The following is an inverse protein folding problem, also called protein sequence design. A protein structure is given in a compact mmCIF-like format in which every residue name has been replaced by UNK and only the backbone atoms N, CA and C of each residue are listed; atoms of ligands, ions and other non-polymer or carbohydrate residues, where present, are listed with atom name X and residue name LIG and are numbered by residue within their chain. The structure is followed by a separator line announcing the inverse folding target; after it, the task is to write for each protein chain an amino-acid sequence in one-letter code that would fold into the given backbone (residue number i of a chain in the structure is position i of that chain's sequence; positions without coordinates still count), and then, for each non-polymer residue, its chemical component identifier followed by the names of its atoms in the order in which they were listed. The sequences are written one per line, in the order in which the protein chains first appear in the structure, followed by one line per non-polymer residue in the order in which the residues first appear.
data_IF_509907670519
#
_entry.id   IF_509907670519
#
_cell.length_a   1.000
_cell.length_b   1.000
_cell.length_c   1.000
_cell.angle_alpha   90.00
_cell.angle_beta   90.00
_cell.angle_gamma   90.00
#
_symmetry.space_group_name_H-M   'P 1'
#
loop_
_entity.id
_entity.type
_entity.pdbx_description
1 polymer ?
#
# COMPACT_ATOMS: atom_id res chain seq x y z
N UNK A 1 -61.48 -0.11 -21.21
CA UNK A 1 -61.41 -0.06 -19.82
C UNK A 1 -61.58 -1.44 -18.72
N UNK A 2 -60.54 -1.37 -18.36
CA UNK A 2 -60.31 -2.48 -17.48
C UNK A 2 -61.15 -2.78 -16.61
N UNK A 3 -61.52 -3.73 -16.24
CA UNK A 3 -62.56 -4.32 -15.14
C UNK A 3 -62.00 -4.28 -14.40
N UNK A 4 -62.83 -3.09 -12.36
CA UNK A 4 -62.27 -2.70 -11.57
C UNK A 4 -61.81 -4.13 -11.29
N UNK A 5 -62.40 -5.40 -11.40
CA UNK A 5 -61.50 -6.43 -10.65
C UNK A 5 -60.39 -6.86 -11.08
N UNK A 6 -60.06 -6.74 -12.16
CA UNK A 6 -58.53 -7.20 -12.97
C UNK A 6 -57.75 -5.86 -12.45
N UNK A 7 -57.96 -4.73 -12.53
CA UNK A 7 -57.59 -3.43 -11.99
C UNK A 7 -56.77 -3.63 -9.98
N UNK A 8 -57.68 -4.36 -9.49
CA UNK A 8 -57.40 -5.17 -7.95
C UNK A 8 -56.77 -5.52 -7.83
N UNK A 9 -56.37 -6.73 -8.47
CA UNK A 9 -55.56 -7.81 -8.89
C UNK A 9 -53.83 -7.71 -9.07
N UNK A 10 -54.55 -6.77 -10.47
CA UNK A 10 -52.69 -6.00 -10.74
C UNK A 10 -51.86 -5.76 -9.79
N UNK A 11 -52.83 -4.62 -9.04
CA UNK A 11 -52.33 -3.81 -8.04
C UNK A 11 -51.88 -4.89 -7.16
N UNK A 12 -52.12 -5.51 -6.58
CA UNK A 12 -51.65 -6.85 -5.68
C UNK A 12 -50.44 -7.48 -6.15
N UNK A 13 -50.66 -7.85 -7.55
CA UNK A 13 -49.28 -8.50 -7.73
C UNK A 13 -47.71 -7.45 -8.06
N UNK A 14 -48.35 -5.95 -8.22
CA UNK A 14 -47.47 -5.33 -8.18
C UNK A 14 -46.81 -5.07 -7.08
N UNK A 15 -47.64 -4.93 -6.03
CA UNK A 15 -47.40 -4.71 -4.43
C UNK A 15 -46.31 -5.79 -3.71
N UNK A 16 -46.93 -7.58 -4.21
CA UNK A 16 -46.35 -8.89 -4.60
C UNK A 16 -44.81 -8.32 -4.85
N UNK A 17 -44.62 -7.86 -6.44
CA UNK A 17 -43.75 -7.82 -6.93
C UNK A 17 -42.07 -7.02 -6.26
N UNK A 18 -42.97 -5.51 -5.84
CA UNK A 18 -42.33 -4.71 -5.16
C UNK A 18 -41.88 -5.27 -4.31
N UNK A 19 -42.50 -6.20 -2.94
CA UNK A 19 -41.79 -6.22 -1.92
C UNK A 19 -40.75 -7.69 -1.93
N UNK A 20 -41.19 -8.23 -3.12
CA UNK A 20 -40.14 -9.41 -3.44
C UNK A 20 -38.92 -8.51 -4.23
N UNK A 21 -38.50 -7.54 -5.04
CA UNK A 21 -38.04 -6.55 -5.35
C UNK A 21 -37.18 -5.77 -4.25
N UNK A 22 -37.68 -5.00 -3.55
CA UNK A 22 -37.01 -4.58 -2.23
C UNK A 22 -36.39 -5.64 -1.22
N UNK A 23 -36.91 -6.87 -1.10
CA UNK A 23 -36.04 -8.28 -0.86
C UNK A 23 -35.14 -8.99 -1.21
N UNK A 24 -34.59 -8.61 -2.61
CA UNK A 24 -34.02 -9.23 -3.31
C UNK A 24 -32.68 -7.71 -3.56
N UNK A 25 -33.01 -6.96 -3.34
CA UNK A 25 -32.15 -5.49 -3.12
C UNK A 25 -31.25 -5.83 -1.85
N UNK A 26 -32.22 -5.61 -1.18
CA UNK A 26 -32.02 -6.11 0.65
C UNK A 26 -31.02 -6.99 0.42
N UNK A 27 -31.18 -8.93 0.11
CA UNK A 27 -30.11 -9.74 0.55
C UNK A 27 -29.34 -9.23 -0.50
N UNK A 28 -28.48 -8.61 -1.86
CA UNK A 28 -27.46 -8.30 -2.03
C UNK A 28 -26.76 -7.09 -1.74
N UNK A 29 -27.57 -6.05 -1.06
CA UNK A 29 -26.64 -5.04 0.20
C UNK A 29 -25.80 -5.55 1.47
N UNK A 30 -26.52 -6.62 1.69
CA UNK A 30 -26.30 -7.36 3.15
C UNK A 30 -25.52 -8.88 2.84
N UNK A 31 -25.05 -9.15 1.63
CA UNK A 31 -23.79 -10.16 1.34
C UNK A 31 -22.58 -10.01 1.80
N UNK A 32 -22.11 -9.12 1.94
CA UNK A 32 -20.67 -8.05 2.82
C UNK A 32 -20.67 -8.70 4.51
N UNK A 33 -20.33 -9.97 4.33
CA UNK A 33 -20.19 -10.76 5.40
C UNK A 33 -18.53 -10.58 6.02
N UNK A 34 -17.48 -9.98 5.12
CA UNK A 34 -16.13 -10.37 5.04
C UNK A 34 -16.31 -8.28 5.39
N UNK A 35 -15.25 -8.09 5.89
CA UNK A 35 -14.59 -6.79 5.86
C UNK A 35 -13.14 -6.42 5.96
N UNK A 36 -12.46 -5.65 5.58
CA UNK A 36 -11.12 -4.98 5.79
C UNK A 36 -11.01 -3.64 6.19
N UNK A 37 -11.18 -3.76 7.95
CA UNK A 37 -10.52 -2.67 8.53
C UNK A 37 -9.01 -2.30 8.78
N UNK A 38 -8.77 -0.96 8.47
CA UNK A 38 -7.34 -0.35 8.51
C UNK A 38 -7.50 0.41 9.81
N UNK A 39 -6.40 0.14 11.20
CA UNK A 39 -6.57 0.58 12.01
C UNK A 39 -5.08 1.44 12.36
N UNK A 40 -4.60 2.55 12.97
CA UNK A 40 -3.37 2.81 13.79
C UNK A 40 -2.94 2.54 15.20
N UNK A 41 -1.95 1.14 14.90
CA UNK A 41 -2.25 0.98 16.07
C UNK A 41 -1.07 2.11 16.61
N UNK A 42 -1.31 3.06 17.80
CA UNK A 42 -0.72 3.85 18.04
C UNK A 42 0.89 2.94 19.04
N UNK A 43 0.64 2.25 19.89
CA UNK A 43 1.84 1.53 20.83
C UNK A 43 2.93 0.99 19.65
N UNK A 44 2.47 0.52 18.21
CA UNK A 44 3.09 -0.10 17.37
C UNK A 44 3.91 1.14 16.76
N UNK A 45 3.10 2.53 16.52
CA UNK A 45 3.14 3.10 15.47
C UNK A 45 3.31 2.52 14.29
N UNK A 46 2.53 1.59 13.73
CA UNK A 46 2.36 0.86 12.79
C UNK A 46 0.90 0.57 12.16
N UNK A 47 0.84 1.13 10.88
CA UNK A 47 -0.87 0.82 10.27
C UNK A 47 -0.99 -0.95 10.15
N UNK A 48 -1.77 -1.27 10.94
CA UNK A 48 -2.36 -2.25 10.82
C UNK A 48 -3.86 -2.84 10.41
N UNK A 49 -3.54 -3.95 9.08
CA UNK A 49 -5.03 -4.55 8.10
C UNK A 49 -5.33 -5.30 8.85
N UNK A 50 -6.72 -5.41 8.36
CA UNK A 50 -7.17 -6.73 9.24
C UNK A 50 -8.31 -6.97 8.63
N UNK A 51 -8.28 -8.35 8.37
CA UNK A 51 -9.72 -8.98 7.63
C UNK A 51 -10.42 -9.12 8.99
N UNK A 52 -11.66 -9.00 8.69
CA UNK A 52 -12.98 -9.11 9.99
C UNK A 52 -14.21 -9.69 9.31
N UNK A 53 -14.65 -10.86 9.79
CA UNK A 53 -15.82 -11.51 9.86
C UNK A 53 -16.99 -10.47 10.71
N UNK A 54 -17.99 -9.73 9.84
CA UNK A 54 -18.46 -9.04 10.37
C UNK A 54 -20.08 -9.33 10.69
N UNK A 55 -20.22 -10.92 10.14
CA UNK A 55 -21.29 -11.91 10.72
C UNK A 55 -21.40 -12.42 11.75
N UNK A 56 -22.65 -12.72 11.97
CA UNK A 56 -23.06 -13.60 13.42
C UNK A 56 -22.58 -15.29 13.19
N UNK A 57 -22.08 -15.32 12.02
CA UNK A 57 -21.73 -16.73 11.63
C UNK A 57 -20.50 -17.13 10.93
N UNK A 58 -19.93 -18.52 11.42
CA UNK A 58 -18.47 -18.77 10.85
C UNK A 58 -18.79 -19.00 9.44
N UNK A 59 -17.32 -17.85 8.64
CA UNK A 59 -17.18 -18.36 7.31
C UNK A 59 -15.97 -18.81 6.98
N UNK A 60 -16.07 -20.14 6.10
CA UNK A 60 -15.00 -20.83 5.76
C UNK A 60 -14.44 -20.58 4.30
N UNK A 61 -13.54 -21.55 4.43
CA UNK A 61 -12.88 -21.31 3.13
C UNK A 61 -12.38 -19.63 2.45
N UNK A 62 -11.97 -19.13 3.40
CA UNK A 62 -11.29 -17.25 3.04
C UNK A 62 -10.58 -17.45 2.40
N UNK A 63 -10.17 -17.04 1.32
CA UNK A 63 -8.95 -16.80 0.20
C UNK A 63 -8.59 -15.22 0.13
N UNK A 64 -7.66 -15.17 1.13
CA UNK A 64 -7.27 -13.55 0.75
C UNK A 64 -5.82 -13.62 -0.70
N UNK A 65 -5.93 -12.90 -1.76
CA UNK A 65 -5.12 -12.36 -3.13
C UNK A 65 -4.42 -11.01 -2.86
N UNK A 66 -3.99 -10.80 -3.80
CA UNK A 66 -3.44 -9.63 -4.19
C UNK A 66 -3.09 -9.32 -5.65
N UNK A 67 -4.06 -8.07 -6.42
CA UNK A 67 -3.44 -7.89 -7.89
C UNK A 67 -2.36 -7.40 -7.84
N UNK A 68 -1.61 -8.25 -8.54
CA UNK A 68 -0.25 -7.40 -9.88
C UNK A 68 -0.59 -7.40 -11.37
N UNK A 69 -1.04 -6.24 -11.16
CA UNK A 69 -1.76 -5.77 -12.95
C UNK A 69 -2.52 -6.36 -13.45
N UNK A 70 -2.86 -7.27 -13.54
CA UNK A 70 -4.14 -8.23 -14.37
C UNK A 70 -4.62 -9.56 -13.53
N UNK A 71 -3.26 -10.13 -12.56
CA UNK A 71 -3.22 -11.23 -12.17
C UNK A 71 -3.73 -10.92 -10.91
N UNK A 72 -4.13 -12.09 -10.18
CA UNK A 72 -3.81 -12.29 -8.65
C UNK A 72 -3.58 -13.31 -8.25
N UNK A 73 -2.53 -13.23 -7.52
CA UNK A 73 -1.44 -13.87 -6.72
C UNK A 73 -2.37 -14.63 -5.09
N UNK A 74 -2.15 -15.46 -4.72
CA UNK A 74 -2.66 -15.95 -3.57
C UNK A 74 -1.47 -15.28 -2.26
N UNK A 75 -2.14 -14.89 -1.33
CA UNK A 75 -1.46 -14.18 -0.04
C UNK A 75 -1.56 -15.26 0.61
N UNK A 76 -2.86 -15.53 1.51
CA UNK A 76 -3.14 -16.45 2.30
C UNK A 76 -4.28 -16.99 2.04
N UNK A 77 -4.44 -18.11 2.98
CA UNK A 77 -6.06 -18.95 2.80
C UNK A 77 -6.18 -19.13 4.47
N UNK A 78 -8.06 -19.00 4.56
CA UNK A 78 -7.87 -19.49 6.81
C UNK A 78 -9.07 -20.58 6.19
N UNK A 79 -8.99 -21.37 6.60
CA UNK A 79 -10.13 -22.60 6.79
C UNK A 79 -11.53 -22.01 7.50
N UNK A 80 -11.07 -21.14 8.23
CA UNK A 80 -12.63 -20.76 9.18
C UNK A 80 -11.88 -18.96 9.55
N UNK A 81 -13.27 -18.31 9.47
CA UNK A 81 -12.96 -17.31 10.38
C UNK A 81 -14.98 -17.32 11.49
N UNK A 82 -14.47 -17.40 12.74
CA UNK A 82 -15.11 -16.80 13.98
C UNK A 82 -16.15 -15.80 13.45
N UNK A 83 -17.60 -15.33 13.82
CA UNK A 83 -17.82 -14.83 14.02
C UNK A 83 -17.56 -13.23 14.42
N UNK A 84 -17.51 -11.93 13.94
CA UNK A 84 -16.78 -11.10 14.82
C UNK A 84 -15.25 -11.21 14.41
N UNK A 85 -14.65 -12.23 14.42
CA UNK A 85 -13.09 -12.57 14.72
C UNK A 85 -12.19 -11.21 13.44
N UNK A 86 -11.37 -11.00 14.15
CA UNK A 86 -10.07 -9.93 13.19
C UNK A 86 -8.73 -10.68 13.38
N UNK A 87 -8.76 -10.72 12.27
CA UNK A 87 -7.28 -11.29 11.95
C UNK A 87 -6.06 -10.03 10.78
N UNK A 88 -5.07 -10.24 11.52
CA UNK A 88 -3.99 -9.22 11.31
C UNK A 88 -3.34 -9.96 10.28
N UNK A 89 -3.37 -8.80 8.63
CA UNK A 89 -2.99 -9.13 7.71
C UNK A 89 -1.70 -9.06 7.66
N UNK A 90 0.09 -10.05 8.01
CA UNK A 90 1.10 -9.28 7.75
C UNK A 90 1.33 -8.77 6.51
N UNK A 91 1.00 -7.46 5.61
CA UNK A 91 1.64 -7.52 4.27
C UNK A 91 2.95 -6.41 4.11
N UNK A 92 3.87 -6.11 5.26
CA UNK A 92 4.92 -5.77 5.37
C UNK A 92 5.99 -6.80 4.41
N UNK A 93 5.57 -7.75 3.99
CA UNK A 93 6.06 -8.78 3.65
C UNK A 93 6.07 -8.54 1.88
N UNK A 94 5.49 -8.02 1.49
CA UNK A 94 5.08 -7.08 -0.05
C UNK A 94 5.94 -5.83 0.13
N UNK A 95 7.15 -6.29 -0.42
CA UNK A 95 7.75 -5.21 -1.00
C UNK A 95 7.29 -3.72 -1.45
N UNK A 96 6.03 -3.64 -1.15
CA UNK A 96 5.13 -2.15 -1.80
C UNK A 96 4.21 -1.42 -0.94
N UNK A 97 4.53 -0.09 -2.07
CA UNK A 97 3.71 0.60 -1.12
C UNK A 97 1.90 1.16 -1.10
N UNK A 98 1.77 0.44 -1.81
CA UNK A 98 -0.20 0.22 -1.96
C UNK A 98 -0.12 -1.59 -2.89
N UNK A 99 -1.37 -1.92 -2.23
CA UNK A 99 -1.92 -3.24 -3.20
C UNK A 99 -3.44 -3.15 -2.44
N UNK A 100 -4.06 -3.78 -3.72
CA UNK A 100 -4.93 -4.20 -3.72
C UNK A 100 -5.70 -5.29 -3.67
N UNK A 101 -5.64 -5.69 -2.38
CA UNK A 101 -6.25 -7.25 -1.66
C UNK A 101 -7.93 -7.22 -2.10
N UNK A 102 -7.88 -8.90 -2.52
CA UNK A 102 -8.86 -9.20 -3.17
C UNK A 102 -9.30 -10.68 -2.15
N UNK A 103 -10.10 -10.55 -1.62
CA UNK A 103 -10.53 -11.13 -0.41
C UNK A 103 -12.14 -12.17 -0.79
N UNK A 104 -12.13 -13.41 -1.13
CA UNK A 104 -12.93 -14.14 -1.08
C UNK A 104 -13.77 -15.47 -0.47
N UNK A 105 -14.93 -15.70 -0.28
CA UNK A 105 -15.48 -17.00 0.43
C UNK A 105 -16.89 -17.41 0.04
N UNK A 106 -17.02 -18.76 -0.42
CA UNK A 106 -17.99 -18.80 -0.74
C UNK A 106 -19.26 -18.61 -0.23
N UNK A 107 -20.30 -18.26 -1.44
CA UNK A 107 -21.62 -17.66 -0.66
C UNK A 107 -21.64 -16.34 -0.29
N UNK A 108 -20.20 -15.75 -0.37
CA UNK A 108 -19.99 -14.04 0.40
C UNK A 108 -19.53 -13.86 -1.03
N UNK A 109 -20.09 -12.47 -0.79
CA UNK A 109 -19.52 -11.16 -2.25
C UNK A 109 -18.05 -11.04 -2.21
N UNK A 110 -17.42 -11.06 -3.23
CA UNK A 110 -15.73 -10.74 -3.12
C UNK A 110 -15.56 -9.19 -2.86
N UNK A 111 -14.54 -8.97 -1.97
CA UNK A 111 -14.11 -7.19 -1.73
C UNK A 111 -12.50 -7.18 -2.10
N UNK A 112 -13.00 -6.49 -3.32
CA UNK A 112 -11.47 -5.88 -3.64
C UNK A 112 -11.40 -4.13 -2.96
N UNK A 113 -10.29 -4.05 -1.89
CA UNK A 113 -9.63 -3.01 -1.60
C UNK A 113 -8.83 -2.10 -2.03
N UNK A 114 -8.44 -1.53 -2.19
CA UNK A 114 -6.90 -0.88 -2.27
C UNK A 114 -6.47 -0.55 -1.36
N UNK A 115 -5.62 -0.91 -0.23
CA UNK A 115 -4.38 -0.44 0.42
C UNK A 115 -3.69 -0.13 0.83
N UNK A 116 -3.18 1.29 1.15
CA UNK A 116 -1.70 1.56 1.29
C UNK A 116 -0.93 0.98 2.50
N UNK A 117 -0.15 0.09 2.49
CA UNK A 117 0.93 -0.86 3.39
C UNK A 117 1.26 -0.10 4.23
N UNK A 118 1.92 1.19 3.12
CA UNK A 118 3.25 1.96 4.34
C UNK A 118 2.32 3.56 4.50
N UNK A 119 2.36 4.12 5.60
CA UNK A 119 1.92 5.32 6.14
C UNK A 119 2.71 6.50 5.09
N UNK A 120 2.33 7.03 4.17
CA UNK A 120 2.88 7.92 3.55
C UNK A 120 2.51 9.63 4.27
N UNK A 121 3.48 9.70 4.92
CA UNK A 121 3.95 11.07 5.76
C UNK A 121 4.96 10.71 7.47
N UNK A 122 5.26 10.19 7.44
CA UNK A 122 6.23 9.54 8.50
C UNK A 122 6.99 9.60 8.66
N UNK A 123 7.76 9.95 7.03
CA UNK A 123 9.28 10.13 6.65
C UNK A 123 9.38 11.12 5.90
N UNK A 124 10.11 12.09 6.07
CA UNK A 124 10.54 13.35 4.95
C UNK A 124 11.68 13.14 4.17
N UNK A 125 11.98 13.13 2.84
CA UNK A 125 13.60 12.51 2.33
C UNK A 125 14.03 13.68 1.77
N UNK A 126 14.44 14.46 1.91
CA UNK A 126 14.98 15.47 0.71
C UNK A 126 16.66 15.37 0.20
N UNK A 127 17.09 15.13 -1.22
CA UNK A 127 18.03 15.33 -1.67
C UNK A 127 18.74 16.70 -2.19
N UNK A 128 20.07 16.87 -2.13
CA UNK A 128 20.61 18.03 -2.25
C UNK A 128 21.65 17.78 -2.93
N UNK A 129 21.50 18.18 -4.89
CA UNK A 129 22.64 18.34 -4.85
C UNK A 129 23.15 19.75 -5.51
N UNK A 130 24.43 19.77 -5.91
CA UNK A 130 25.13 21.02 -6.25
C UNK A 130 24.57 21.48 -7.62
N UNK A 131 24.82 22.79 -7.71
CA UNK A 131 24.11 23.03 -8.98
C UNK A 131 25.45 22.65 -10.28
N UNK A 132 26.30 22.74 -10.29
CA UNK A 132 27.16 22.28 -11.60
C UNK A 132 27.62 21.12 -11.55
N UNK A 133 27.99 20.08 -12.08
CA UNK A 133 28.62 18.65 -11.99
C UNK A 133 29.22 19.06 -13.40
N UNK A 134 30.56 18.54 -12.68
CA UNK A 134 31.81 18.62 -13.70
C UNK A 134 32.22 17.20 -13.85
N UNK A 135 32.94 17.01 -15.28
CA UNK A 135 33.62 15.78 -15.85
C UNK A 135 34.80 15.51 -15.07
N UNK A 136 34.76 14.53 -14.64
CA UNK A 136 36.26 14.31 -14.06
C UNK A 136 36.42 15.03 -12.34
N UNK A 137 35.66 15.73 -11.77
CA UNK A 137 36.17 16.39 -10.41
C UNK A 137 34.96 15.85 -10.02
N UNK A 138 34.89 14.96 -8.93
CA UNK A 138 34.36 14.65 -7.88
C UNK A 138 33.31 15.57 -6.99
N UNK A 139 32.18 14.67 -6.94
CA UNK A 139 30.83 16.05 -6.40
C UNK A 139 30.07 15.30 -5.31
N UNK A 140 29.81 15.97 -4.32
CA UNK A 140 29.07 15.33 -2.96
C UNK A 140 27.73 15.71 -3.44
N UNK A 141 26.60 14.62 -3.05
CA UNK A 141 25.16 14.41 -2.97
C UNK A 141 25.08 14.40 -1.46
N UNK A 142 24.05 14.83 -0.99
CA UNK A 142 23.26 15.11 0.43
C UNK A 142 22.15 14.45 0.54
N UNK A 143 21.18 13.41 1.02
CA UNK A 143 20.14 12.88 1.65
C UNK A 143 19.94 13.25 3.18
N UNK A 144 19.04 14.30 3.22
CA UNK A 144 18.56 14.91 4.56
C UNK A 144 17.06 13.72 4.38
N UNK A 145 17.20 12.79 5.83
CA UNK A 145 15.83 12.10 6.35
C UNK A 145 15.52 12.06 7.61
N UNK A 146 14.15 12.75 8.00
CA UNK A 146 14.12 13.08 8.58
C UNK A 146 12.86 11.76 9.43
N UNK A 147 12.60 11.61 10.57
CA UNK A 147 11.77 10.31 11.17
C UNK A 147 10.88 10.92 11.45
N UNK A 148 9.85 11.22 11.28
CA UNK A 148 8.09 11.90 12.12
C UNK A 148 7.26 10.87 13.22
N UNK A 149 7.84 9.80 13.10
CA UNK A 149 7.00 8.91 14.04
C UNK A 149 8.26 9.12 15.00
N UNK A 150 6.86 8.75 15.96
CA UNK A 150 7.25 8.67 17.83
C UNK A 150 8.22 7.46 18.30
N UNK A 151 8.65 7.16 17.30
CA UNK A 151 9.71 5.91 17.77
C UNK A 151 10.95 5.87 16.97
N UNK A 152 11.84 5.12 17.12
CA UNK A 152 13.08 4.98 16.49
C UNK A 152 13.10 3.80 15.35
N UNK A 153 13.31 4.36 14.50
CA UNK A 153 13.37 3.58 13.27
C UNK A 153 14.76 3.50 12.71
N UNK A 154 14.67 2.54 12.29
CA UNK A 154 15.99 2.10 11.13
C UNK A 154 15.81 2.27 9.63
N UNK A 155 16.44 3.39 8.81
CA UNK A 155 16.21 3.37 7.70
C UNK A 155 17.97 2.85 6.97
N UNK A 156 17.66 2.59 6.02
CA UNK A 156 18.72 1.96 4.91
C UNK A 156 18.37 2.54 3.60
N UNK A 157 19.64 3.44 3.39
CA UNK A 157 19.73 3.97 2.23
C UNK A 157 20.59 3.29 1.44
N UNK A 158 19.81 3.21 -0.07
CA UNK A 158 20.88 2.50 -1.16
C UNK A 158 21.00 3.85 -2.15
N UNK A 159 22.50 3.95 -2.44
CA UNK A 159 22.20 5.34 -3.70
C UNK A 159 22.37 4.09 -5.19
N UNK A 160 22.02 4.14 -5.98
CA UNK A 160 22.47 3.49 -7.32
C UNK A 160 22.11 4.18 -8.49
N UNK A 161 23.29 4.12 -9.61
CA UNK A 161 23.48 5.10 -10.32
C UNK A 161 23.80 4.28 -11.44
N UNK A 162 23.79 4.67 -12.95
CA UNK A 162 24.14 3.93 -13.98
C UNK A 162 25.80 3.65 -14.20
N UNK A 163 25.82 2.01 -14.23
CA UNK A 163 26.94 1.48 -14.25
C UNK A 163 27.99 1.98 -15.81
N UNK A 164 29.10 2.38 -14.87
CA UNK A 164 29.88 3.22 -15.93
C UNK A 164 29.72 4.53 -16.39
N UNK A 165 28.79 5.48 -15.79
CA UNK A 165 28.52 6.64 -15.90
C UNK A 165 29.90 7.48 -14.19
N UNK A 166 29.69 6.66 -13.67
CA UNK A 166 30.58 6.93 -12.11
C UNK A 166 31.68 6.03 -11.93
N UNK A 167 32.34 6.24 -10.82
CA UNK A 167 33.44 5.24 -11.15
C UNK A 167 33.09 4.48 -9.95
N UNK A 168 32.44 4.98 -8.42
CA UNK A 168 32.05 4.52 -7.52
C UNK A 168 31.04 3.34 -7.66
N UNK A 169 31.35 1.75 -7.09
CA UNK A 169 29.98 1.22 -7.06
C UNK A 169 28.88 1.71 -6.13
N UNK A 170 27.07 1.50 -6.20
CA UNK A 170 26.67 1.56 -5.74
C UNK A 170 26.91 1.51 -4.48
N UNK A 171 26.09 2.26 -3.43
CA UNK A 171 26.57 2.54 -2.23
C UNK A 171 25.14 2.42 -1.14
N UNK A 172 25.49 1.83 0.08
CA UNK A 172 24.25 1.39 0.86
C UNK A 172 24.76 1.68 2.46
N UNK A 173 23.74 2.66 2.61
CA UNK A 173 23.98 3.17 4.28
C UNK A 173 22.62 2.91 5.56
N UNK A 174 23.33 3.05 6.55
CA UNK A 174 22.25 2.02 7.62
C UNK A 174 22.32 3.21 8.65
N UNK A 175 21.17 4.01 8.70
CA UNK A 175 20.84 5.52 9.99
C UNK A 175 19.65 4.74 10.62
N UNK A 176 20.57 5.03 12.00
CA UNK A 176 19.21 4.68 13.17
C UNK A 176 18.96 6.01 13.56
N UNK A 177 17.52 6.17 13.55
CA UNK A 177 17.28 7.59 13.97
C UNK A 177 15.80 7.75 14.98
N UNK A 178 16.11 8.51 15.76
CA UNK A 178 14.96 8.75 16.92
C UNK A 178 13.79 9.07 16.74
N UNK A 179 12.76 9.15 17.33
CA UNK A 179 11.41 10.23 17.50
C UNK A 179 12.10 11.71 16.89
N UNK A 180 11.29 11.92 15.65
CA UNK A 180 11.45 13.34 15.77
C UNK A 180 13.14 13.87 15.19
N UNK A 181 13.92 12.72 14.99
CA UNK A 181 15.21 13.03 14.47
C UNK A 181 15.12 13.13 12.86
N UNK A 182 16.61 13.95 12.74
CA UNK A 182 16.49 14.03 11.23
C UNK A 182 18.33 13.80 10.86
N UNK A 183 18.54 12.72 10.11
CA UNK A 183 19.83 11.95 9.46
C UNK A 183 20.55 12.81 8.14
N UNK A 184 21.67 12.37 7.90
CA UNK A 184 22.03 13.07 6.64
C UNK A 184 22.93 11.71 5.97
N UNK A 185 22.92 11.39 4.86
CA UNK A 185 23.99 10.55 4.48
C UNK A 185 24.90 11.55 3.33
N UNK A 186 26.06 11.41 2.91
CA UNK A 186 26.53 12.07 1.76
C UNK A 186 27.43 10.89 0.99
N UNK A 187 27.05 11.26 -0.87
CA UNK A 187 27.62 10.34 -1.01
C UNK A 187 28.36 10.98 -2.36
N UNK A 188 29.79 10.95 -2.13
CA UNK A 188 30.97 11.37 -3.03
C UNK A 188 31.02 10.46 -4.52
N UNK A 189 30.72 10.81 -5.58
CA UNK A 189 30.73 10.56 -6.68
C UNK A 189 31.52 10.99 -7.90
N UNK A 190 32.37 10.73 -8.42
CA UNK A 190 32.95 10.87 -9.58
C UNK A 190 32.45 10.25 -11.10
N UNK A 191 31.79 11.68 -11.65
CA UNK A 191 31.74 11.73 -13.54
C UNK A 191 32.95 11.11 -14.17
N UNK A 192 33.14 9.74 -14.77
CA UNK A 192 33.59 9.35 -16.13
C UNK A 192 33.26 9.60 -17.35
N UNK A 193 32.06 10.08 -18.05
CA UNK A 193 31.70 10.32 -19.03
C UNK A 193 30.51 11.50 -18.37
N UNK A 194 30.71 12.65 -19.98
CA UNK A 194 29.65 13.58 -20.04
C UNK A 194 28.67 12.95 -20.73
N UNK A 195 27.48 13.71 -20.24
CA UNK A 195 26.16 13.62 -20.28
C UNK A 195 24.81 13.23 -19.62
N UNK A 196 23.83 13.55 -19.41
CA UNK A 196 22.35 13.06 -18.75
C UNK A 196 22.79 11.82 -18.07
N UNK A 197 22.49 12.06 -16.69
CA UNK A 197 22.66 10.53 -15.76
C UNK A 197 21.07 10.68 -15.30
N UNK A 198 21.50 9.58 -14.57
CA UNK A 198 20.03 9.09 -13.10
C UNK A 198 20.60 8.94 -11.92
N UNK A 199 20.28 9.01 -11.09
CA UNK A 199 20.38 9.04 -9.21
C UNK A 199 19.72 8.25 -9.02
N UNK A 200 19.38 7.04 -8.07
CA UNK A 200 18.18 6.77 -7.43
C UNK A 200 18.74 6.60 -5.74
N UNK A 201 17.62 6.93 -5.27
CA UNK A 201 18.12 6.98 -4.02
C UNK A 201 17.19 5.87 -3.42
N UNK A 202 17.23 4.87 -2.88
CA UNK A 202 16.31 3.93 -2.47
C UNK A 202 16.04 3.56 -0.99
N UNK A 203 15.43 4.40 -0.49
CA UNK A 203 15.17 4.87 1.24
C UNK A 203 14.40 3.31 1.86
N UNK A 204 14.49 2.82 2.74
CA UNK A 204 13.63 2.29 3.36
C UNK A 204 13.58 1.50 4.72
N UNK A 205 12.75 1.59 5.40
CA UNK A 205 12.31 1.82 6.76
C UNK A 205 11.53 0.33 7.11
N UNK A 206 11.08 -0.30 7.86
CA UNK A 206 9.75 -1.09 8.48
C UNK A 206 8.68 -0.13 8.08
N UNK A 207 8.81 0.89 8.29
CA UNK A 207 7.08 1.86 7.87
C UNK A 207 7.47 3.18 6.72
N UNK A 208 8.67 2.69 6.07
CA UNK A 208 8.49 3.47 4.29
C UNK A 208 9.70 2.69 3.39
N UNK A 209 8.63 3.05 1.89
CA UNK A 209 9.74 2.54 1.10
C UNK A 209 9.85 3.92 -0.09
N UNK A 210 10.51 4.40 -0.52
CA UNK A 210 10.42 5.60 -0.75
C UNK A 210 11.81 5.54 -1.96
N UNK A 211 11.59 5.39 -3.00
CA UNK A 211 12.37 5.72 -4.36
C UNK A 211 12.65 7.57 -5.06
N UNK A 212 13.42 8.03 -4.68
CA UNK A 212 13.51 9.45 -5.31
C UNK A 212 14.76 9.12 -6.51
N UNK A 213 13.85 9.57 -7.42
CA UNK A 213 14.89 9.64 -8.56
C UNK A 213 15.50 11.18 -8.85
N UNK A 214 16.63 11.39 -9.55
CA UNK A 214 17.40 12.83 -9.89
C UNK A 214 17.73 12.92 -10.86
N UNK A 215 17.48 13.09 -12.24
CA UNK A 215 18.37 13.34 -13.13
C UNK A 215 19.14 14.64 -13.18
N UNK A 216 20.42 14.44 -14.01
CA UNK A 216 21.22 14.94 -13.16
C UNK A 216 22.23 15.45 -14.73
N UNK A 217 22.87 16.51 -15.08
CA UNK A 217 23.77 16.52 -16.35
C UNK A 217 24.81 17.28 -15.89
N UNK A 218 25.80 15.93 -16.78
CA UNK A 218 27.30 16.20 -16.12
C UNK A 218 28.30 17.02 -17.52
N UNK A 219 28.41 18.56 -17.65
CA UNK A 219 29.55 19.05 -18.10
C UNK A 219 30.76 19.01 -18.37
#
# INVERSE_FOLDING_TARGET
MLPEQRKKILTIFLFIYLAFSIIIVYLFLFVGGLEIQEEFNEDEGEKEIYLVNTTDRVIHNVSVKYKEGNFEIDFNTFRFLAPQEKILLHLNELNRNQVTLVISAPYHSTIEKLIAIRAKGETTIKANFPSDILFGKTFRVSLDICNKSKKEQQFTVEEEHENGFFSEPPQKDILNLGPDECGKTQYALLPTQKGETTIYFNVSSSNTNERLLQVIMVE
#
